data_IF_577030102762
#
_entry.id   IF_577030102762
#
_cell.length_a   1.000
_cell.length_b   1.000
_cell.length_c   1.000
_cell.angle_alpha   90.00
_cell.angle_beta   90.00
_cell.angle_gamma   90.00
#
_symmetry.space_group_name_H-M   'P 1'
#
loop_
_entity.id
_entity.type
_entity.pdbx_description
1 polymer ?
#
# COMPACT_ATOMS: atom_id res chain seq x y z
N UNK A 1 -32.96 -25.43 31.67
CA UNK A 1 -32.48 -24.32 32.71
C UNK A 1 -31.59 -23.26 31.06
N UNK A 2 -31.82 -22.65 30.38
CA UNK A 2 -30.71 -22.04 29.63
C UNK A 2 -30.28 -21.06 30.51
N UNK A 3 -29.08 -21.22 30.77
CA UNK A 3 -28.27 -20.33 31.32
C UNK A 3 -27.38 -19.41 30.72
N UNK A 4 -27.69 -17.94 30.44
CA UNK A 4 -27.23 -17.26 29.30
C UNK A 4 -25.71 -16.62 29.74
N UNK A 5 -24.89 -17.16 29.18
CA UNK A 5 -23.14 -17.18 29.49
C UNK A 5 -22.80 -16.03 29.05
N UNK A 6 -22.54 -15.30 29.92
CA UNK A 6 -21.22 -13.73 29.79
C UNK A 6 -20.39 -14.25 28.68
N UNK A 7 -19.56 -13.07 27.85
CA UNK A 7 -18.70 -12.99 27.22
C UNK A 7 -17.38 -12.73 28.31
N UNK A 8 -16.85 -13.51 28.46
CA UNK A 8 -14.91 -13.06 28.82
C UNK A 8 -13.99 -12.42 27.66
N UNK A 9 -13.24 -11.58 27.90
CA UNK A 9 -12.03 -11.37 27.15
C UNK A 9 -10.95 -12.01 26.64
N UNK A 10 -11.28 -13.02 28.02
CA UNK A 10 -9.95 -14.54 27.98
C UNK A 10 -10.29 -14.98 26.66
N UNK A 11 -11.37 -14.63 25.48
CA UNK A 11 -12.12 -15.65 24.46
C UNK A 11 -11.44 -15.39 23.23
N UNK A 12 -10.77 -14.10 23.67
CA UNK A 12 -9.70 -13.44 22.51
C UNK A 12 -8.70 -14.36 22.09
N UNK A 13 -7.68 -15.31 22.78
CA UNK A 13 -6.85 -16.00 23.08
C UNK A 13 -7.32 -17.42 22.18
N UNK A 14 -8.92 -17.80 21.95
CA UNK A 14 -9.34 -18.81 20.75
C UNK A 14 -10.10 -17.90 19.51
N UNK A 15 -9.29 -16.62 19.23
CA UNK A 15 -9.77 -16.13 18.39
C UNK A 15 -11.31 -15.67 18.18
N UNK A 16 -12.20 -15.23 19.24
CA UNK A 16 -13.50 -15.18 19.61
C UNK A 16 -13.53 -13.73 20.65
N UNK A 17 -14.06 -12.72 19.77
CA UNK A 17 -14.97 -11.84 20.30
C UNK A 17 -16.31 -11.54 20.77
N UNK A 18 -17.19 -10.60 21.24
CA UNK A 18 -18.83 -10.65 21.09
C UNK A 18 -19.44 -9.53 20.43
N UNK A 19 -20.23 -10.23 20.06
CA UNK A 19 -21.31 -8.97 19.18
C UNK A 19 -22.46 -9.29 20.38
N UNK A 20 -23.61 -7.98 20.63
CA UNK A 20 -24.46 -8.29 21.46
C UNK A 20 -25.46 -7.95 20.61
N UNK A 21 -26.47 -8.86 20.56
CA UNK A 21 -27.81 -9.31 20.10
C UNK A 21 -28.82 -8.85 20.71
N UNK A 22 -29.90 -8.79 20.68
CA UNK A 22 -30.99 -8.49 21.17
C UNK A 22 -30.72 -8.63 22.75
N UNK A 23 -29.66 -7.43 23.30
CA UNK A 23 -29.24 -7.70 24.74
C UNK A 23 -28.67 -8.98 25.12
N UNK A 24 -27.82 -10.18 24.54
CA UNK A 24 -27.24 -11.08 25.04
C UNK A 24 -26.01 -10.75 23.57
N UNK A 25 -25.15 -11.01 24.52
CA UNK A 25 -23.67 -11.63 23.99
C UNK A 25 -23.67 -12.69 22.97
N UNK A 26 -23.22 -12.38 21.60
CA UNK A 26 -22.86 -13.90 21.27
C UNK A 26 -21.06 -13.74 20.60
N UNK A 27 -20.55 -15.02 21.02
CA UNK A 27 -19.62 -15.11 20.39
C UNK A 27 -19.29 -15.25 18.75
N UNK A 28 -18.84 -14.22 18.20
CA UNK A 28 -17.89 -14.26 17.03
C UNK A 28 -16.49 -14.47 16.93
N UNK A 29 -16.39 -15.34 15.84
CA UNK A 29 -15.03 -15.77 14.58
C UNK A 29 -14.50 -14.72 14.65
N UNK A 30 -12.93 -14.61 15.00
CA UNK A 30 -12.28 -12.94 14.38
C UNK A 30 -11.63 -13.42 12.85
N UNK A 31 -11.58 -14.45 12.65
CA UNK A 31 -11.51 -15.16 11.54
C UNK A 31 -12.12 -15.27 10.27
N UNK A 32 -13.84 -16.09 10.48
CA UNK A 32 -14.54 -16.22 9.54
C UNK A 32 -15.79 -15.35 9.45
N UNK A 33 -15.99 -14.41 10.87
CA UNK A 33 -16.78 -13.54 11.61
C UNK A 33 -17.86 -14.36 11.67
N UNK A 34 -17.86 -15.54 11.51
CA UNK A 34 -19.41 -16.38 11.65
C UNK A 34 -19.80 -15.70 13.39
N UNK A 35 -21.00 -15.40 13.88
CA UNK A 35 -21.64 -15.59 14.69
C UNK A 35 -22.23 -16.95 15.18
N UNK A 36 -22.21 -17.24 16.04
CA UNK A 36 -22.38 -18.40 17.30
C UNK A 36 -23.82 -18.77 18.03
N UNK A 37 -24.20 -19.59 18.49
CA UNK A 37 -24.87 -19.28 19.50
C UNK A 37 -24.48 -19.31 21.21
N UNK A 38 -25.53 -18.59 21.51
CA UNK A 38 -24.82 -18.47 23.41
C UNK A 38 -24.43 -20.27 23.97
N UNK A 39 -25.22 -21.39 23.15
CA UNK A 39 -24.51 -22.77 23.82
C UNK A 39 -23.35 -22.54 23.61
N UNK A 40 -22.60 -21.74 22.89
CA UNK A 40 -21.21 -21.99 21.71
C UNK A 40 -19.92 -20.81 23.31
N UNK A 41 -20.57 -20.73 24.21
CA UNK A 41 -19.92 -19.67 24.61
C UNK A 41 -18.80 -20.98 25.73
N UNK A 42 -19.41 -22.14 25.56
CA UNK A 42 -18.54 -23.28 26.29
C UNK A 42 -16.83 -22.74 25.53
N UNK A 43 -15.87 -22.83 26.16
CA UNK A 43 -14.43 -22.67 25.86
C UNK A 43 -14.19 -24.48 25.06
N UNK A 44 -15.06 -25.48 25.67
CA UNK A 44 -14.73 -26.53 24.31
C UNK A 44 -15.15 -26.07 23.39
N UNK A 45 -16.12 -25.49 22.92
CA UNK A 45 -16.95 -25.17 22.10
C UNK A 45 -16.22 -24.15 20.77
N UNK A 46 -15.74 -23.27 21.52
CA UNK A 46 -14.91 -21.96 20.88
C UNK A 46 -13.80 -22.81 20.36
N UNK A 47 -13.20 -23.81 21.08
CA UNK A 47 -11.91 -24.58 20.09
C UNK A 47 -12.06 -25.57 19.13
N UNK A 48 -13.49 -26.46 19.61
CA UNK A 48 -14.13 -27.24 18.45
C UNK A 48 -14.09 -26.39 17.04
N UNK A 49 -14.81 -25.03 17.06
CA UNK A 49 -14.77 -24.45 16.21
C UNK A 49 -13.40 -23.98 15.41
N UNK A 50 -12.11 -23.35 16.18
CA UNK A 50 -11.32 -23.54 15.68
C UNK A 50 -10.49 -24.50 15.07
N UNK A 51 -10.75 -25.47 15.73
CA UNK A 51 -10.41 -27.15 15.01
C UNK A 51 -10.74 -27.50 14.17
N UNK A 52 -12.04 -27.11 13.57
CA UNK A 52 -12.79 -28.06 12.51
C UNK A 52 -12.98 -26.99 11.81
N UNK A 53 -12.95 -25.44 11.70
CA UNK A 53 -12.97 -24.90 10.50
C UNK A 53 -11.63 -23.68 10.24
N UNK A 54 -11.02 -23.87 11.04
CA UNK A 54 -9.60 -23.18 11.47
C UNK A 54 -7.72 -23.94 11.79
N UNK A 55 -7.91 -24.68 11.09
CA UNK A 55 -6.96 -25.95 12.03
C UNK A 55 -5.47 -25.51 11.30
N UNK A 56 -5.22 -24.66 10.63
CA UNK A 56 -4.11 -24.17 10.44
C UNK A 56 -3.52 -22.61 11.44
N UNK A 57 -4.55 -22.60 12.24
CA UNK A 57 -4.57 -21.61 12.93
C UNK A 57 -4.57 -21.69 14.69
N UNK A 58 -4.46 -23.00 14.85
CA UNK A 58 -4.42 -23.23 16.19
C UNK A 58 -3.26 -23.21 17.30
N UNK A 59 -2.34 -22.57 16.29
CA UNK A 59 -1.15 -22.41 17.05
C UNK A 59 -0.70 -20.73 17.37
N UNK A 60 -1.30 -19.67 16.55
CA UNK A 60 -1.30 -18.44 16.71
C UNK A 60 -1.65 -17.93 18.32
N UNK A 61 -0.81 -16.98 18.44
CA UNK A 61 -0.79 -16.56 19.64
C UNK A 61 -2.38 -15.28 19.91
N UNK A 62 -2.30 -14.93 20.70
CA UNK A 62 -3.26 -13.99 21.20
C UNK A 62 -3.14 -12.21 20.65
N UNK A 63 -1.81 -11.75 20.44
CA UNK A 63 -1.47 -11.10 19.20
C UNK A 63 -2.11 -11.22 17.86
N UNK A 64 -1.82 -12.45 17.29
CA UNK A 64 -2.66 -12.44 15.87
C UNK A 64 -4.09 -12.39 16.25
N UNK A 65 -4.59 -12.65 16.84
CA UNK A 65 -5.89 -12.58 17.05
C UNK A 65 -6.31 -11.22 17.60
N UNK A 66 -5.64 -10.26 18.60
CA UNK A 66 -5.82 -9.21 18.43
C UNK A 66 -5.49 -8.18 17.46
N UNK A 67 -4.68 -8.61 16.59
CA UNK A 67 -4.64 -8.43 15.48
C UNK A 67 -5.60 -8.02 14.38
N UNK A 68 -6.26 -9.08 14.17
CA UNK A 68 -7.47 -9.87 14.08
C UNK A 68 -9.02 -8.94 13.77
N UNK A 69 -8.62 -8.83 15.05
CA UNK A 69 -9.91 -8.49 16.28
C UNK A 69 -10.16 -7.22 15.38
N UNK A 70 -9.07 -6.34 15.54
CA UNK A 70 -8.56 -4.73 14.95
C UNK A 70 -8.99 -4.26 14.00
N UNK A 71 -9.00 -5.36 12.22
CA UNK A 71 -9.35 -5.41 11.34
C UNK A 71 -10.30 -5.60 11.73
N UNK A 72 -11.16 -6.53 12.20
CA UNK A 72 -12.82 -6.61 11.84
C UNK A 72 -13.44 -5.60 12.65
N UNK A 73 -13.43 -4.98 13.69
CA UNK A 73 -13.79 -3.66 13.65
C UNK A 73 -13.95 -2.33 12.97
N UNK A 74 -13.18 -2.87 11.58
CA UNK A 74 -13.01 -1.52 10.63
C UNK A 74 -13.45 -2.09 9.65
N UNK A 75 -13.75 -3.50 9.58
CA UNK A 75 -15.08 -4.13 8.48
C UNK A 75 -16.47 -3.83 8.70
N UNK A 76 -16.71 -3.66 9.79
CA UNK A 76 -17.57 -2.75 10.46
C UNK A 76 -18.13 -1.90 10.66
N UNK A 77 -17.37 -0.56 10.50
CA UNK A 77 -17.47 0.88 10.41
C UNK A 77 -18.30 0.76 9.02
N UNK A 78 -18.92 0.15 7.91
CA UNK A 78 -19.53 0.55 6.93
C UNK A 78 -21.06 0.01 6.91
N UNK A 79 -21.55 -1.06 8.03
CA UNK A 79 -22.54 -1.33 8.49
C UNK A 79 -23.49 -1.04 9.77
N UNK A 80 -23.74 -0.29 10.45
CA UNK A 80 -25.05 -0.46 11.72
C UNK A 80 -24.69 -0.92 12.68
N UNK A 81 -24.65 0.07 14.19
CA UNK A 81 -24.98 -0.20 15.49
C UNK A 81 -23.63 -0.53 16.57
N UNK A 82 -23.98 0.66 17.65
CA UNK A 82 -23.40 -0.01 18.69
C UNK A 82 -21.77 0.07 19.34
N UNK A 83 -20.45 -0.13 18.08
CA UNK A 83 -19.53 0.45 18.93
C UNK A 83 -18.94 1.40 18.87
N UNK A 84 -19.80 2.16 18.38
CA UNK A 84 -19.86 4.14 19.20
C UNK A 84 -19.26 4.63 20.51
N UNK A 85 -19.43 3.62 21.44
CA UNK A 85 -19.50 4.18 22.65
C UNK A 85 -17.68 3.58 23.91
N UNK A 86 -16.79 3.19 23.21
CA UNK A 86 -15.43 2.96 23.64
C UNK A 86 -14.25 3.39 23.14
N UNK A 87 -13.99 3.93 21.64
CA UNK A 87 -13.16 4.64 21.89
C UNK A 87 -13.01 6.34 22.15
N UNK A 88 -12.07 6.52 22.98
CA UNK A 88 -12.51 7.82 23.25
C UNK A 88 -11.99 8.78 21.84
N UNK A 89 -12.34 9.87 22.04
CA UNK A 89 -12.44 11.19 20.93
C UNK A 89 -10.79 10.97 20.62
N UNK A 90 -9.94 11.10 21.25
CA UNK A 90 -8.94 11.47 20.87
C UNK A 90 -8.28 10.58 20.52
N UNK A 91 -8.75 8.95 20.47
CA UNK A 91 -8.46 8.18 19.25
C UNK A 91 -8.55 8.18 17.84
N UNK A 92 -10.09 8.40 17.82
CA UNK A 92 -10.35 9.08 16.70
C UNK A 92 -10.15 9.93 15.96
N UNK A 93 -9.96 11.25 16.56
CA UNK A 93 -8.49 12.50 16.24
C UNK A 93 -7.68 11.68 15.79
N UNK A 94 -6.58 11.42 16.47
CA UNK A 94 -5.13 10.86 16.09
C UNK A 94 -5.53 9.79 14.52
N UNK A 95 -6.54 9.16 14.35
CA UNK A 95 -6.50 8.54 12.84
C UNK A 95 -6.75 9.86 11.91
N UNK A 96 -7.88 10.44 12.31
CA UNK A 96 -8.57 11.55 11.37
C UNK A 96 -6.56 12.30 11.23
N UNK A 97 -6.13 12.69 12.32
CA UNK A 97 -4.64 13.41 12.08
C UNK A 97 -4.04 12.59 10.93
N UNK A 98 -4.05 11.41 11.40
CA UNK A 98 -2.99 10.45 10.60
C UNK A 98 -3.32 10.38 9.43
N UNK A 99 -4.20 10.32 8.94
CA UNK A 99 -4.99 10.12 7.37
C UNK A 99 -4.46 11.44 6.94
N UNK A 100 -5.32 12.81 7.35
CA UNK A 100 -4.77 14.25 6.79
C UNK A 100 -3.42 14.13 6.16
N UNK A 101 -2.46 14.04 7.13
CA UNK A 101 -0.89 14.24 7.21
C UNK A 101 -0.40 12.83 6.22
N UNK A 102 -1.09 11.98 5.72
CA UNK A 102 -0.81 10.88 4.51
C UNK A 102 -1.21 11.14 3.65
N UNK A 103 -2.27 11.81 3.68
CA UNK A 103 -3.01 12.45 2.40
C UNK A 103 -2.05 13.74 1.62
N UNK A 104 -2.05 14.71 2.60
CA UNK A 104 -1.01 15.56 2.13
C UNK A 104 0.91 15.34 1.66
N UNK A 105 0.76 14.22 1.80
CA UNK A 105 2.03 13.74 1.54
C UNK A 105 3.23 14.14 2.73
N UNK A 106 3.22 14.49 4.24
CA UNK A 106 4.44 14.92 4.71
C UNK A 106 4.63 13.76 5.79
N UNK A 107 5.78 14.27 6.29
CA UNK A 107 6.19 13.37 7.05
C UNK A 107 5.47 13.35 8.28
N UNK A 108 5.46 12.01 9.11
CA UNK A 108 4.42 12.22 10.26
C UNK A 108 5.46 13.06 11.00
N UNK A 109 6.23 13.52 11.18
CA UNK A 109 6.76 14.23 12.28
C UNK A 109 6.36 15.96 12.18
N UNK A 110 5.76 16.04 11.39
CA UNK A 110 4.97 17.05 11.14
C UNK A 110 3.97 17.54 12.07
N UNK A 111 2.77 16.59 12.62
CA UNK A 111 2.24 16.54 13.73
C UNK A 111 2.76 16.45 14.95
N UNK A 112 3.80 16.47 15.75
CA UNK A 112 4.39 16.52 16.44
C UNK A 112 4.86 17.98 16.86
N UNK A 113 5.66 18.43 15.31
CA UNK A 113 6.11 19.45 14.98
C UNK A 113 5.49 20.94 14.94
N UNK A 114 4.31 20.53 14.72
CA UNK A 114 3.56 21.67 13.92
C UNK A 114 1.84 21.85 14.31
N UNK A 115 1.18 20.48 14.34
CA UNK A 115 0.19 20.44 14.12
C UNK A 115 -0.65 20.38 15.46
N UNK A 116 0.07 19.49 16.60
CA UNK A 116 -0.55 19.67 17.38
C UNK A 116 -0.14 20.70 18.74
N UNK A 117 1.28 21.17 18.33
CA UNK A 117 1.42 23.01 19.03
C UNK A 117 0.69 23.47 18.96
N UNK A 118 0.25 23.89 17.69
CA UNK A 118 -0.61 24.72 16.88
C UNK A 118 -2.12 24.88 17.32
N UNK A 119 -2.44 23.77 17.37
CA UNK A 119 -3.95 23.09 17.55
C UNK A 119 -4.20 23.49 19.03
N UNK A 120 -3.29 22.97 20.23
CA UNK A 120 -3.60 23.17 21.67
C UNK A 120 -3.31 25.01 21.54
N UNK A 121 -2.34 25.62 21.27
CA UNK A 121 -2.55 27.56 21.23
C UNK A 121 -3.66 28.13 20.76
N UNK A 122 -4.24 27.31 19.49
CA UNK A 122 -5.46 27.70 19.25
C UNK A 122 -6.33 28.05 19.98
N UNK A 123 -6.42 26.35 20.25
CA UNK A 123 -7.62 26.21 21.18
C UNK A 123 -7.28 26.48 23.11
N UNK A 124 -6.24 27.09 23.00
CA UNK A 124 -6.12 27.72 24.85
C UNK A 124 -6.13 28.94 24.86
N UNK A 125 -5.99 29.79 23.59
CA UNK A 125 -6.97 31.07 23.45
C UNK A 125 -8.31 31.49 23.27
N UNK A 126 -8.81 30.67 22.03
CA UNK A 126 -10.50 30.53 22.23
C UNK A 126 -10.84 29.73 22.93
N UNK A 127 -10.57 28.77 23.64
CA UNK A 127 -11.47 27.93 24.67
C UNK A 127 -11.17 28.06 25.90
N UNK A 128 -9.82 28.03 26.24
CA UNK A 128 -9.14 28.33 27.45
C UNK A 128 -8.82 26.65 27.80
N UNK A 129 -7.61 26.96 28.70
CA UNK A 129 -6.79 26.10 29.09
C UNK A 129 -7.04 24.65 29.96
N UNK A 130 -8.18 24.41 30.21
CA UNK A 130 -8.51 23.18 30.37
C UNK A 130 -9.18 22.64 29.10
N UNK A 131 -9.77 23.24 28.31
CA UNK A 131 -9.98 22.40 26.75
C UNK A 131 -8.81 21.89 25.93
N UNK A 132 -7.84 22.73 26.02
CA UNK A 132 -6.40 22.94 25.69
C UNK A 132 -5.84 21.45 26.09
N UNK A 133 -5.74 21.33 27.64
CA UNK A 133 -5.62 20.27 28.05
C UNK A 133 -6.11 19.02 28.01
N UNK A 134 -7.38 18.81 27.38
CA UNK A 134 -7.93 17.43 26.63
C UNK A 134 -7.29 17.02 25.06
N UNK A 135 -6.05 18.18 24.64
CA UNK A 135 -5.65 17.57 23.98
C UNK A 135 -4.18 16.77 24.04
N UNK A 136 -3.71 16.81 25.00
CA UNK A 136 -2.90 15.90 25.42
C UNK A 136 -3.07 14.48 25.46
N UNK A 137 -4.40 13.98 25.45
CA UNK A 137 -4.67 12.89 25.20
C UNK A 137 -4.37 12.02 23.89
N UNK A 138 -4.43 13.04 22.95
CA UNK A 138 -4.33 12.53 21.15
C UNK A 138 -2.51 11.99 21.69
N UNK A 139 -2.55 11.02 21.46
CA UNK A 139 -1.14 10.25 21.29
C UNK A 139 -0.48 10.69 19.65
N UNK A 140 0.66 11.42 19.73
CA UNK A 140 1.05 11.57 18.43
C UNK A 140 2.69 11.22 17.97
N UNK A 141 3.52 10.99 18.71
CA UNK A 141 4.86 10.74 18.06
C UNK A 141 4.91 9.02 17.14
N UNK A 142 5.10 8.38 17.77
CA UNK A 142 5.19 6.63 17.15
C UNK A 142 3.60 6.23 17.07
N UNK A 143 2.71 7.02 17.54
CA UNK A 143 0.71 6.71 17.39
C UNK A 143 0.76 6.83 15.91
N UNK A 144 1.14 8.19 15.09
CA UNK A 144 0.67 8.79 14.10
C UNK A 144 1.52 7.30 13.25
N UNK A 145 2.66 7.17 13.13
CA UNK A 145 3.29 5.83 12.23
C UNK A 145 2.72 5.00 12.39
N UNK A 146 2.33 4.20 13.35
CA UNK A 146 1.29 3.28 13.75
C UNK A 146 0.05 3.33 12.90
N UNK A 147 -0.81 4.47 13.17
CA UNK A 147 -2.41 4.94 12.76
C UNK A 147 -1.90 4.32 11.18
N UNK A 148 -0.93 5.25 10.54
CA UNK A 148 -0.70 5.42 9.29
C UNK A 148 -0.63 4.47 8.74
N UNK A 149 -0.13 3.25 9.32
CA UNK A 149 0.01 1.54 9.30
C UNK A 149 -0.98 0.79 9.22
N UNK A 150 -1.58 1.26 10.42
CA UNK A 150 -3.11 0.25 10.58
C UNK A 150 -3.94 0.80 9.54
N UNK A 151 -4.40 2.11 9.13
CA UNK A 151 -4.93 2.39 8.23
C UNK A 151 -4.36 2.06 6.66
N UNK A 152 -3.36 1.43 6.41
CA UNK A 152 -2.59 0.87 4.95
C UNK A 152 -2.94 -0.49 5.09
N UNK A 153 -2.76 -0.91 6.03
CA UNK A 153 -3.43 -2.27 6.50
C UNK A 153 -4.86 -2.77 6.31
N UNK A 154 -6.05 -1.87 6.55
CA UNK A 154 -7.20 -2.06 6.50
C UNK A 154 -7.43 -1.80 4.88
N UNK A 155 -7.02 -0.44 4.52
CA UNK A 155 -7.42 -0.24 2.72
C UNK A 155 -6.81 -1.99 2.21
N UNK A 156 -5.67 -2.32 2.43
CA UNK A 156 -4.77 -3.60 1.99
C UNK A 156 -5.99 -4.74 1.92
N UNK A 157 -6.65 -4.68 2.82
CA UNK A 157 -7.72 -5.94 3.47
C UNK A 157 -8.60 -5.68 2.20
N UNK A 158 -9.46 -4.49 2.74
CA UNK A 158 -10.81 -4.12 1.49
C UNK A 158 -10.15 -4.44 0.15
N UNK A 159 -9.38 -3.93 -0.62
CA UNK A 159 -8.35 -4.44 -1.33
C UNK A 159 -8.33 -6.08 -2.05
N UNK A 160 -8.15 -6.57 -1.08
CA UNK A 160 -8.32 -8.33 -0.92
C UNK A 160 -9.23 -8.53 -1.08
N UNK A 161 -10.40 -8.16 -0.21
CA UNK A 161 -12.00 -8.95 0.42
C UNK A 161 -12.93 -8.59 -1.38
N UNK A 162 -12.03 -7.35 -1.56
CA UNK A 162 -12.87 -6.92 -3.32
C UNK A 162 -12.58 -7.88 -4.28
N UNK A 163 -11.26 -8.15 -4.28
CA UNK A 163 -10.15 -9.08 -5.47
C UNK A 163 -11.31 -11.18 -4.96
N UNK A 164 -11.11 -10.87 -3.57
CA UNK A 164 -11.68 -12.44 -3.11
C UNK A 164 -13.24 -12.50 -4.29
N UNK A 165 -14.04 -11.39 -4.01
CA UNK A 165 -15.40 -11.24 -4.39
C UNK A 165 -15.51 -11.02 -6.19
N UNK A 166 -14.52 -10.66 -6.51
CA UNK A 166 -14.29 -11.17 -7.70
C UNK A 166 -14.19 -12.04 -8.79
N UNK A 167 -15.11 -12.42 -9.58
CA UNK A 167 -14.87 -13.86 -10.71
C UNK A 167 -13.00 -13.62 -11.03
N UNK A 168 -12.97 -12.63 -11.43
CA UNK A 168 -11.37 -12.82 -12.35
C UNK A 168 -11.10 -10.94 -11.86
N UNK A 169 -9.68 -11.19 -12.00
CA UNK A 169 -8.92 -10.00 -11.73
C UNK A 169 -7.43 -10.08 -12.76
N UNK A 170 -6.99 -8.82 -12.86
CA UNK A 170 -5.64 -8.84 -13.72
C UNK A 170 -4.57 -7.74 -12.49
N UNK A 171 -3.57 -8.33 -12.95
CA UNK A 171 -2.45 -7.33 -11.62
C UNK A 171 -1.34 -6.82 -12.68
N UNK A 172 -0.94 -5.37 -12.58
CA UNK A 172 -0.09 -4.70 -12.98
C UNK A 172 0.85 -4.34 -12.14
N UNK A 173 2.11 -5.08 -12.71
CA UNK A 173 3.77 -4.46 -11.90
C UNK A 173 4.40 -3.97 -12.68
N UNK A 174 5.30 -2.71 -12.21
CA UNK A 174 6.28 -1.91 -11.75
C UNK A 174 7.30 -2.07 -10.78
N UNK A 175 8.11 -1.54 -11.82
CA UNK A 175 9.85 -1.76 -11.10
C UNK A 175 10.53 -0.17 -10.72
N UNK A 176 10.07 0.10 -9.88
CA UNK A 176 10.87 1.85 -9.44
C UNK A 176 12.02 1.82 -9.02
N UNK A 177 12.75 2.26 -9.33
CA UNK A 177 14.15 2.61 -8.69
C UNK A 177 14.23 4.01 -7.54
N UNK A 178 14.06 3.99 -6.06
CA UNK A 178 14.23 5.17 -5.40
C UNK A 178 15.13 6.18 -5.54
N UNK A 179 15.71 7.10 -5.25
CA UNK A 179 16.62 8.76 -4.81
C UNK A 179 17.80 7.76 -4.16
N UNK A 180 17.76 6.96 -3.30
CA UNK A 180 18.73 6.27 -2.90
C UNK A 180 19.38 4.82 -3.40
N UNK A 181 18.55 4.85 -4.78
CA UNK A 181 19.14 3.34 -5.39
C UNK A 181 18.30 2.03 -5.12
N UNK A 182 17.50 2.11 -3.95
CA UNK A 182 16.35 0.83 -3.62
C UNK A 182 15.36 0.66 -5.04
N UNK A 183 16.06 -0.36 -5.35
CA UNK A 183 14.51 -0.72 -6.29
C UNK A 183 13.58 -1.53 -5.56
N UNK A 184 12.05 -1.02 -5.89
CA UNK A 184 10.88 -1.25 -5.31
C UNK A 184 10.25 -1.93 -6.56
N UNK A 185 9.03 -2.73 -6.19
CA UNK A 185 8.29 -3.49 -6.76
C UNK A 185 6.69 -2.86 -6.28
N UNK A 186 6.16 -2.34 -7.50
CA UNK A 186 4.55 -1.62 -7.16
C UNK A 186 3.73 -2.80 -7.78
N UNK A 187 2.69 -3.17 -7.35
CA UNK A 187 1.81 -3.98 -8.00
C UNK A 187 0.67 -3.33 -7.58
N UNK A 188 -0.67 -3.04 -8.77
CA UNK A 188 -1.63 -2.48 -8.89
C UNK A 188 -2.74 -3.83 -9.42
N UNK A 189 -4.00 -3.72 -9.13
CA UNK A 189 -4.94 -4.94 -9.02
C UNK A 189 -5.92 -3.86 -9.92
N UNK A 190 -6.15 -5.04 -10.86
CA UNK A 190 -7.90 -4.15 -11.85
C UNK A 190 -8.70 -5.80 -11.87
N UNK A 191 -9.79 -4.73 -11.32
CA UNK A 191 -11.04 -5.94 -11.36
C UNK A 191 -12.34 -5.35 -11.27
N UNK A 192 -13.31 -6.08 -11.81
CA UNK A 192 -14.73 -4.96 -12.38
C UNK A 192 -14.30 -3.33 -12.79
N UNK A 193 -13.24 -3.43 -13.35
CA UNK A 193 -12.72 -2.10 -14.00
C UNK A 193 -12.57 -1.07 -13.15
N UNK A 194 -12.05 -1.48 -11.55
CA UNK A 194 -11.44 -0.27 -10.91
C UNK A 194 -9.99 -0.72 -10.55
N UNK A 195 -9.03 -0.14 -11.03
CA UNK A 195 -7.50 -0.32 -10.71
C UNK A 195 -7.63 0.03 -8.99
N UNK A 196 -6.66 -0.80 -8.20
CA UNK A 196 -6.56 -0.09 -6.94
C UNK A 196 -5.13 -1.21 -6.88
N UNK A 197 -4.61 0.25 -6.04
CA UNK A 197 -3.27 -0.39 -5.20
C UNK A 197 -3.67 -1.71 -4.56
N UNK A 198 -2.16 -2.72 -4.73
CA UNK A 198 -2.23 -3.76 -3.77
C UNK A 198 -1.10 -3.81 -2.74
N UNK A 199 0.05 -3.71 -3.54
CA UNK A 199 1.34 -3.37 -2.28
C UNK A 199 2.11 -3.10 -3.13
N UNK A 200 3.30 -2.08 -2.32
CA UNK A 200 4.88 -1.82 -2.43
C UNK A 200 5.78 -2.05 -1.73
N UNK A 201 6.44 -3.09 -2.19
CA UNK A 201 7.75 -3.72 -1.34
C UNK A 201 9.31 -3.58 -2.33
N UNK A 202 10.01 -3.26 -1.44
CA UNK A 202 11.64 -3.46 -1.66
C UNK A 202 12.21 -5.03 -2.24
N UNK A 203 12.83 -4.68 -3.41
CA UNK A 203 13.49 -5.65 -3.84
C UNK A 203 15.29 -5.17 -3.66
N UNK A 204 16.03 -6.55 -2.98
CA UNK A 204 16.97 -6.62 -2.98
C UNK A 204 17.82 -6.98 -4.34
N UNK A 205 16.75 -7.45 -4.85
CA UNK A 205 17.62 -7.92 -6.09
C UNK A 205 16.26 -8.21 -7.44
N UNK A 206 16.73 -7.18 -8.14
CA UNK A 206 15.49 -7.31 -9.28
C UNK A 206 15.56 -8.62 -10.75
N UNK A 207 15.50 -9.47 -10.10
CA UNK A 207 15.65 -10.98 -10.43
C UNK A 207 13.83 -11.51 -10.59
N UNK A 208 13.78 -11.84 -12.06
CA UNK A 208 12.67 -12.71 -12.08
C UNK A 208 12.37 -13.64 -10.63
N UNK A 209 12.57 -13.97 -9.85
CA UNK A 209 12.73 -15.42 -9.09
C UNK A 209 12.25 -13.96 -7.74
N UNK A 210 12.71 -13.83 -6.95
CA UNK A 210 12.81 -12.71 -5.93
C UNK A 210 11.00 -12.04 -6.29
N UNK A 211 10.81 -11.43 -7.24
CA UNK A 211 9.99 -10.68 -7.63
C UNK A 211 8.30 -11.93 -7.57
N UNK A 212 8.42 -13.09 -8.69
CA UNK A 212 7.82 -14.29 -7.66
C UNK A 212 7.87 -14.46 -6.41
N UNK A 213 8.43 -14.56 -5.84
CA UNK A 213 8.64 -14.58 -4.45
C UNK A 213 8.13 -13.84 -3.74
N UNK A 214 8.11 -12.97 -3.79
CA UNK A 214 7.14 -11.82 -2.85
C UNK A 214 5.38 -11.81 -3.46
N UNK A 215 5.39 -11.96 -5.27
CA UNK A 215 3.66 -11.80 -5.38
C UNK A 215 3.56 -12.93 -4.92
N UNK A 216 4.38 -14.10 -4.64
CA UNK A 216 3.43 -15.58 -4.33
C UNK A 216 3.31 -15.32 -2.61
N UNK A 217 4.39 -14.50 -2.00
CA UNK A 217 4.37 -14.60 -0.15
C UNK A 217 3.18 -14.01 -0.18
N UNK A 218 2.59 -12.49 -1.05
CA UNK A 218 1.45 -11.94 -0.66
C UNK A 218 0.39 -12.71 -0.94
N UNK A 219 0.13 -13.49 -2.74
CA UNK A 219 -1.00 -14.34 -2.49
C UNK A 219 -1.15 -15.67 -0.99
N UNK A 220 -0.64 -15.78 -0.78
CA UNK A 220 -0.40 -16.74 0.42
C UNK A 220 -0.66 -16.32 1.76
N UNK A 221 0.09 -15.12 2.52
CA UNK A 221 -0.49 -14.72 3.05
C UNK A 221 -2.33 -13.89 3.08
N UNK A 222 -2.62 -13.52 1.97
CA UNK A 222 -3.95 -13.33 1.89
C UNK A 222 -4.71 -14.07 0.98
N UNK A 223 -4.72 -15.71 1.25
CA UNK A 223 -5.10 -16.42 0.30
C UNK A 223 -5.97 -16.00 -0.48
N UNK A 224 -5.25 -15.81 -1.90
CA UNK A 224 -5.57 -15.38 -3.15
C UNK A 224 -5.83 -16.46 -3.58
N UNK A 225 -6.54 -16.72 -4.67
CA UNK A 225 -6.16 -17.82 -5.66
C UNK A 225 -5.78 -17.54 -7.01
N UNK A 226 -4.53 -18.56 -7.53
CA UNK A 226 -4.31 -17.74 -9.01
C UNK A 226 -5.25 -18.53 -10.06
N UNK A 227 -6.53 -18.82 -9.64
CA UNK A 227 -7.00 -19.43 -10.90
C UNK A 227 -7.85 -18.24 -11.33
N UNK A 228 -8.25 -17.11 -10.61
CA UNK A 228 -9.17 -16.12 -10.87
C UNK A 228 -7.94 -14.82 -11.36
N UNK A 229 -7.09 -15.29 -11.55
CA UNK A 229 -5.85 -14.17 -11.96
C UNK A 229 -5.37 -14.79 -13.54
N UNK A 230 -6.46 -13.68 -14.45
CA UNK A 230 -6.56 -13.76 -15.78
C UNK A 230 -5.69 -12.82 -16.65
N UNK A 231 -5.09 -11.65 -16.07
CA UNK A 231 -4.31 -11.03 -16.94
C UNK A 231 -3.27 -10.53 -16.28
N UNK A 232 -2.08 -10.31 -16.83
CA UNK A 232 -0.61 -9.78 -15.89
C UNK A 232 0.03 -8.30 -17.41
N UNK A 233 0.01 -7.57 -17.00
CA UNK A 233 0.74 -6.69 -17.67
C UNK A 233 1.97 -5.74 -16.74
N UNK A 234 2.88 -5.95 -17.56
CA UNK A 234 4.53 -5.54 -17.27
C UNK A 234 4.76 -4.78 -18.00
N UNK A 235 6.03 -3.81 -17.64
CA UNK A 235 6.66 -2.80 -18.68
C UNK A 235 7.56 -3.16 -19.46
N UNK A 236 8.00 -4.71 -19.23
CA UNK A 236 8.67 -4.75 -20.24
C UNK A 236 10.56 -5.15 -20.46
N UNK A 237 10.62 -4.78 -18.98
CA UNK A 237 12.43 -5.47 -18.46
C UNK A 237 12.73 -6.86 -18.63
N UNK A 238 14.30 -7.41 -19.16
CA UNK A 238 14.24 -8.43 -19.25
C UNK A 238 14.10 -9.91 -17.97
N UNK A 239 14.01 -9.12 -16.75
CA UNK A 239 13.77 -9.84 -15.84
C UNK A 239 12.05 -10.34 -15.92
N UNK A 240 11.06 -9.42 -16.64
CA UNK A 240 9.65 -9.25 -16.75
C UNK A 240 9.54 -10.16 -17.79
N UNK A 241 10.42 -10.26 -18.99
CA UNK A 241 9.94 -11.02 -20.30
C UNK A 241 10.95 -12.04 -20.55
N UNK A 242 12.02 -12.68 -20.09
CA UNK A 242 12.80 -13.97 -20.32
C UNK A 242 11.57 -15.01 -20.57
N UNK A 243 12.35 -15.62 -21.43
CA UNK A 243 11.94 -16.68 -22.37
C UNK A 243 12.14 -18.13 -21.09
N UNK A 244 12.87 -18.60 -20.60
CA UNK A 244 13.08 -19.26 -19.72
C UNK A 244 13.13 -19.17 -18.08
N UNK A 245 13.61 -17.75 -17.79
CA UNK A 245 13.79 -17.35 -16.60
C UNK A 245 12.77 -16.25 -16.04
N UNK A 246 12.00 -15.65 -16.96
CA UNK A 246 11.28 -14.19 -16.96
C UNK A 246 10.16 -14.71 -15.87
N UNK A 247 9.71 -13.46 -15.13
CA UNK A 247 8.70 -13.59 -14.62
C UNK A 247 7.46 -14.15 -14.89
N UNK A 248 7.17 -13.83 -15.74
CA UNK A 248 5.74 -14.52 -16.59
C UNK A 248 5.75 -15.74 -16.62
N UNK A 249 7.20 -16.64 -16.92
CA UNK A 249 7.09 -17.82 -17.48
C UNK A 249 7.20 -18.79 -15.90
N UNK A 250 7.39 -18.22 -14.75
CA UNK A 250 7.73 -18.89 -13.27
C UNK A 250 6.01 -18.48 -13.29
N UNK A 251 4.96 -17.23 -13.24
CA UNK A 251 3.74 -17.49 -13.26
C UNK A 251 3.31 -18.50 -13.78
N UNK A 252 3.55 -19.23 -15.23
CA UNK A 252 2.43 -19.68 -15.52
C UNK A 252 2.34 -20.95 -15.43
N UNK A 253 3.31 -21.43 -14.13
CA UNK A 253 3.48 -22.33 -13.54
C UNK A 253 2.59 -22.46 -12.33
N UNK A 254 2.28 -20.87 -11.65
CA UNK A 254 0.93 -21.09 -10.99
C UNK A 254 -0.42 -20.65 -11.42
N UNK A 255 -0.28 -20.57 -12.62
CA UNK A 255 -1.54 -19.71 -13.72
C UNK A 255 -1.61 -20.02 -14.87
N UNK A 256 -2.00 -21.17 -15.27
CA UNK A 256 -1.43 -21.45 -16.68
C UNK A 256 -2.23 -20.77 -18.17
N UNK A 257 -3.67 -20.17 -17.56
CA UNK A 257 -4.46 -19.65 -18.44
C UNK A 257 -4.08 -18.26 -18.18
N UNK A 258 -3.22 -17.07 -17.61
CA UNK A 258 -3.04 -15.77 -17.47
C UNK A 258 -2.40 -15.38 -18.75
N UNK A 259 -3.60 -14.06 -19.10
CA UNK A 259 -2.95 -13.50 -20.23
C UNK A 259 -1.87 -12.37 -19.95
N UNK A 260 -1.14 -12.45 -20.98
CA UNK A 260 0.26 -11.22 -21.20
C UNK A 260 -0.12 -10.36 -21.81
N UNK A 261 0.01 -9.20 -20.86
CA UNK A 261 0.01 -7.93 -21.64
C UNK A 261 1.00 -7.14 -21.59
N UNK A 262 1.51 -6.39 -22.48
CA UNK A 262 3.05 -5.45 -22.46
C UNK A 262 1.94 -4.17 -22.09
N UNK A 263 2.80 -3.54 -21.07
CA UNK A 263 2.10 -2.26 -20.95
C UNK A 263 2.58 -1.51 -22.20
N UNK A 264 1.46 -0.77 -22.84
CA UNK A 264 1.51 -0.47 -24.11
C UNK A 264 2.29 1.14 -24.12
N UNK A 265 2.99 2.04 -22.83
CA UNK A 265 3.64 3.30 -22.88
C UNK A 265 4.91 2.39 -23.21
N UNK A 266 5.16 1.50 -22.91
CA UNK A 266 6.43 1.05 -23.85
C UNK A 266 6.87 1.09 -25.16
N UNK A 267 5.87 1.08 -25.97
CA UNK A 267 6.17 1.58 -27.20
C UNK A 267 6.84 2.96 -27.64
N UNK A 268 8.50 2.30 -28.34
CA UNK A 268 9.39 2.73 -29.14
C UNK A 268 8.76 3.96 -29.44
N UNK A 269 9.47 5.25 -29.80
CA UNK A 269 8.92 6.24 -30.94
C UNK A 269 9.25 6.06 -31.65
N UNK A 270 8.55 6.45 -33.27
CA UNK A 270 8.56 6.04 -34.53
C UNK A 270 10.14 6.06 -34.82
N UNK A 271 10.67 5.28 -35.68
CA UNK A 271 11.81 4.94 -35.85
C UNK A 271 12.30 6.36 -36.47
N UNK A 272 12.00 7.03 -36.93
CA UNK A 272 11.97 8.89 -37.62
C UNK A 272 12.16 9.33 -36.09
N UNK A 273 11.75 9.44 -35.10
CA UNK A 273 11.77 10.42 -33.81
C UNK A 273 13.27 9.55 -33.01
N UNK A 274 12.84 8.71 -33.01
CA UNK A 274 14.21 7.61 -32.28
C UNK A 274 15.38 8.01 -32.82
N UNK A 275 15.20 8.24 -33.72
CA UNK A 275 16.87 8.62 -34.38
C UNK A 275 17.13 9.73 -33.83
N UNK A 276 16.43 10.56 -33.99
CA UNK A 276 16.73 11.94 -33.78
C UNK A 276 16.44 12.22 -32.32
N UNK A 277 15.89 11.49 -31.63
CA UNK A 277 16.08 11.71 -29.85
C UNK A 277 17.40 10.59 -29.24
N UNK A 278 17.97 9.68 -30.20
CA UNK A 278 19.42 8.83 -29.69
C UNK A 278 20.11 10.11 -29.84
N UNK A 279 19.75 11.01 -31.40
CA UNK A 279 21.06 11.54 -31.48
C UNK A 279 21.32 13.09 -30.22
N UNK A 280 20.58 13.40 -30.01
CA UNK A 280 19.79 14.42 -28.90
C UNK A 280 20.62 13.60 -28.21
N UNK A 281 20.25 12.70 -27.47
CA UNK A 281 20.87 11.77 -26.06
C UNK A 281 22.39 11.62 -25.81
N UNK A 282 23.07 11.55 -27.00
CA UNK A 282 24.27 11.61 -27.07
C UNK A 282 24.96 12.54 -26.67
N UNK A 283 24.45 14.07 -27.62
CA UNK A 283 24.84 15.25 -27.17
C UNK A 283 24.54 15.20 -25.66
N UNK A 284 23.39 15.70 -25.18
CA UNK A 284 23.05 15.79 -24.16
C UNK A 284 24.31 14.97 -22.74
N UNK A 285 24.52 13.52 -23.41
CA UNK A 285 25.58 12.73 -22.52
C UNK A 285 26.92 13.55 -22.51
N UNK A 286 27.61 13.57 -23.81
CA UNK A 286 28.69 14.53 -23.41
C UNK A 286 28.85 15.66 -23.20
N UNK A 287 27.30 16.25 -23.16
CA UNK A 287 27.56 17.54 -21.95
C UNK A 287 27.60 16.93 -20.34
N UNK A 288 27.00 16.06 -20.27
CA UNK A 288 27.34 15.87 -18.97
C UNK A 288 28.46 14.92 -18.20
N UNK A 289 28.78 13.83 -19.48
CA UNK A 289 30.05 13.17 -18.89
C UNK A 289 30.99 13.56 -18.55
N UNK A 290 31.53 15.29 -18.42
CA UNK A 290 32.56 15.73 -18.40
C UNK A 290 32.29 17.04 -17.31
N UNK A 291 32.92 17.00 -16.30
CA UNK A 291 32.20 18.62 -15.46
C UNK A 291 32.39 20.14 -15.63
N UNK A 292 33.66 19.82 -17.10
CA UNK A 292 34.91 20.85 -17.84
C UNK A 292 33.22 21.22 -18.66
N UNK A 293 32.57 20.17 -19.51
CA UNK A 293 31.47 20.48 -20.14
C UNK A 293 29.86 21.29 -19.59
N UNK A 294 29.88 20.41 -18.71
CA UNK A 294 29.11 21.15 -17.81
C UNK A 294 28.93 22.58 -18.22
N UNK A 295 29.99 22.63 -16.94
CA UNK A 295 30.53 24.27 -16.94
C UNK A 295 30.65 24.87 -18.26
N UNK A 296 31.16 24.71 -19.08
CA UNK A 296 31.17 25.35 -20.29
C UNK A 296 29.61 25.81 -20.70
N UNK A 297 28.99 24.40 -21.16
CA UNK A 297 27.82 24.80 -21.68
C UNK A 297 26.62 25.31 -20.55
N UNK A 298 26.65 25.22 -19.41
CA UNK A 298 26.48 26.31 -18.12
C UNK A 298 26.31 27.72 -18.76
N UNK A 299 27.88 28.06 -18.51
CA UNK A 299 28.55 29.29 -18.89
C UNK A 299 27.31 30.11 -20.35
N UNK A 300 27.76 29.06 -21.86
CA UNK A 300 26.99 29.36 -22.74
C UNK A 300 25.76 29.97 -22.96
N UNK A 301 24.87 28.99 -22.43
CA UNK A 301 23.02 29.29 -21.93
C UNK A 301 23.06 30.62 -21.25
N UNK A 302 23.95 30.91 -20.06
CA UNK A 302 24.06 32.62 -19.24
C UNK A 302 24.24 33.56 -20.70
N UNK A 303 24.96 33.37 -20.76
CA UNK A 303 25.83 34.10 -22.22
C UNK A 303 24.79 34.34 -23.43
N UNK A 304 23.73 33.35 -23.76
CA UNK A 304 22.47 33.38 -24.38
C UNK A 304 21.66 33.99 -23.89
N UNK A 305 21.35 34.17 -22.91
CA UNK A 305 19.86 35.22 -21.97
C UNK A 305 18.92 33.92 -21.92
N UNK A 306 19.50 32.74 -21.67
CA UNK A 306 18.65 31.33 -21.30
C UNK A 306 18.34 31.21 -19.58
N UNK A 307 17.08 30.75 -19.62
CA UNK A 307 16.61 30.63 -18.10
C UNK A 307 17.16 29.21 -17.68
N UNK A 308 17.43 28.37 -18.54
CA UNK A 308 17.85 27.12 -18.81
C UNK A 308 19.48 26.89 -18.53
N UNK A 309 20.20 26.77 -17.16
CA UNK A 309 21.73 26.49 -17.25
C UNK A 309 22.05 25.11 -17.01
N UNK A 310 20.94 24.25 -17.15
CA UNK A 310 21.74 22.83 -16.76
C UNK A 310 20.57 21.62 -17.62
N UNK A 311 20.79 21.17 -18.18
CA UNK A 311 20.47 19.94 -18.91
C UNK A 311 19.98 18.85 -17.89
N UNK A 312 19.13 18.14 -18.18
CA UNK A 312 18.85 16.52 -17.13
C UNK A 312 19.83 15.18 -17.55
N UNK A 313 20.50 14.53 -17.28
CA UNK A 313 21.13 13.51 -17.32
C UNK A 313 20.06 12.30 -17.89
N UNK A 314 20.23 11.69 -19.26
CA UNK A 314 19.18 10.57 -19.77
C UNK A 314 19.76 9.43 -18.76
N UNK A 315 18.48 8.80 -18.69
CA UNK A 315 18.68 7.22 -18.33
C UNK A 315 17.85 6.58 -18.86
N UNK A 316 17.77 5.65 -19.32
CA UNK A 316 16.51 4.82 -20.23
C UNK A 316 15.51 3.61 -19.32
N UNK A 317 15.76 4.17 -18.01
CA UNK A 317 14.77 3.54 -16.75
C UNK A 317 13.34 4.42 -16.83
N UNK A 318 12.89 5.59 -17.68
CA UNK A 318 12.23 6.45 -17.59
C UNK A 318 11.53 7.51 -18.79
N UNK A 319 10.41 7.22 -19.05
CA UNK A 319 10.43 7.92 -20.20
C UNK A 319 9.81 9.65 -19.53
N UNK A 320 9.69 9.92 -18.57
CA UNK A 320 9.61 10.92 -18.12
C UNK A 320 10.81 12.10 -17.96
N UNK A 321 11.93 11.22 -17.92
CA UNK A 321 13.27 11.81 -18.40
C UNK A 321 13.13 11.95 -19.58
N UNK A 322 12.81 10.90 -20.48
CA UNK A 322 13.07 11.40 -21.89
C UNK A 322 12.46 12.58 -22.63
N UNK A 323 10.88 13.31 -22.26
CA UNK A 323 10.07 14.08 -22.28
C UNK A 323 10.79 15.27 -21.70
N UNK A 324 11.08 15.22 -20.20
CA UNK A 324 11.84 16.55 -19.82
C UNK A 324 13.39 17.22 -20.32
N UNK A 325 14.07 15.91 -20.57
CA UNK A 325 15.38 16.40 -22.04
C UNK A 325 15.08 16.74 -23.10
N UNK A 326 14.03 16.34 -23.50
CA UNK A 326 13.59 17.25 -24.89
C UNK A 326 12.74 18.33 -24.67
N UNK A 327 11.76 18.83 -23.85
CA UNK A 327 11.68 19.74 -23.08
C UNK A 327 12.45 20.91 -22.91
N UNK A 328 13.99 20.76 -22.15
CA UNK A 328 14.99 21.49 -21.61
C UNK A 328 15.76 21.78 -23.06
N UNK A 329 15.59 20.74 -24.20
CA UNK A 329 16.44 20.99 -25.22
C UNK A 329 15.64 21.97 -26.12
N UNK A 330 14.39 21.80 -26.24
CA UNK A 330 13.38 22.76 -27.16
C UNK A 330 13.18 24.02 -26.41
N UNK A 331 13.18 24.02 -25.13
CA UNK A 331 13.34 25.32 -24.85
C UNK A 331 14.49 26.27 -24.80
N UNK A 332 16.37 25.71 -25.50
CA UNK A 332 17.33 26.10 -25.69
C UNK A 332 17.38 26.38 -27.12
N UNK A 333 16.18 26.50 -28.04
CA UNK A 333 16.03 26.96 -29.48
C UNK A 333 15.74 27.93 -29.43
N UNK A 334 14.56 28.90 -28.94
CA UNK A 334 14.44 30.18 -28.30
C UNK A 334 15.63 31.18 -28.05
#
# INVERSE_FOLDING_TARGET
RNVKRKYSEDYIKFGFTCQEKEGVDLPQCVICFKVLGNDSMKLANLKLHLEKYHPNLLQKDEDYFERRLSGLKWQHLNSTSAFYNKTSNAVRASYIVAYKVAQAKKPHTVVDQLVLPCAKEMVRLVLGEEAARKLNDISVSNTVLRRIYEISQNISEQVVDEIKKSPLFAIQLDESTNVAFCSQLLVLVEGDFKEEFLFCKTLDTTTSSKVMEIVNNFFEVHGLDWVNLVGITTDGAPAMLGSTSGFQTLLKQHAPMVTRVHCLTSKTLPDQLNAIFKGLVKVVNHIKSLALNTRLFKRFCLDMGSNIDVLLFYTSVWWLSAGNVLNRVFQLRE
#
